data_IF_875162873944
#
_entry.id   IF_875162873944
#
_cell.length_a   1.000
_cell.length_b   1.000
_cell.length_c   1.000
_cell.angle_alpha   90.00
_cell.angle_beta   90.00
_cell.angle_gamma   90.00
#
_symmetry.space_group_name_H-M   'P 1'
#
loop_
_entity.id
_entity.type
_entity.pdbx_description
1 polymer ?
#
# COMPACT_ATOMS: atom_id res chain seq x y z
N UNK A 1 0.33 -18.06 21.43
CA UNK A 1 0.89 -16.77 21.50
C UNK A 1 -0.20 -16.25 22.43
N UNK A 2 0.06 -15.45 23.48
CA UNK A 2 -0.46 -14.71 24.45
C UNK A 2 -1.32 -13.69 23.80
N UNK A 3 -2.07 -13.84 23.41
CA UNK A 3 -3.39 -12.42 23.13
C UNK A 3 -3.00 -11.55 23.80
N UNK A 4 -2.40 -10.45 22.98
CA UNK A 4 -2.38 -9.23 23.53
C UNK A 4 -3.93 -8.45 24.06
N UNK A 5 -3.87 -8.06 24.84
CA UNK A 5 -5.26 -7.51 25.29
C UNK A 5 -5.38 -6.05 23.76
N UNK A 6 -6.57 -5.60 24.09
CA UNK A 6 -6.97 -4.82 22.86
C UNK A 6 -6.16 -2.99 22.83
N UNK A 7 -5.81 -2.81 24.10
CA UNK A 7 -4.87 -1.70 24.38
C UNK A 7 -3.24 -2.11 24.11
N UNK A 8 -2.94 -3.11 24.35
CA UNK A 8 -1.63 -3.18 23.37
C UNK A 8 -0.57 -3.34 22.05
N UNK A 9 -2.11 -3.59 21.48
CA UNK A 9 -1.82 -4.03 19.79
C UNK A 9 -1.48 -2.81 19.31
N UNK A 10 -0.21 -2.79 18.38
CA UNK A 10 0.23 -1.67 17.58
C UNK A 10 -1.25 -0.94 16.10
N UNK A 11 -0.90 -0.17 15.86
CA UNK A 11 -1.61 0.60 15.19
C UNK A 11 -1.47 0.21 13.54
N UNK A 12 -1.19 -1.32 13.51
CA UNK A 12 -0.94 -1.90 12.23
C UNK A 12 -1.99 -2.10 11.25
N UNK A 13 -2.47 -2.28 9.97
CA UNK A 13 -3.28 -2.48 9.28
C UNK A 13 -3.38 -4.22 9.29
N UNK A 14 -2.93 -4.55 9.86
CA UNK A 14 -2.68 -6.12 10.08
C UNK A 14 -3.25 -6.45 11.55
N UNK A 15 -3.26 -5.78 12.18
CA UNK A 15 -4.23 -5.45 13.78
C UNK A 15 -5.47 -5.05 13.31
N UNK A 16 -6.17 -4.06 12.49
CA UNK A 16 -6.94 -4.05 12.04
C UNK A 16 -7.82 -4.89 11.48
N UNK A 17 -7.21 -5.70 10.51
CA UNK A 17 -7.54 -6.77 9.90
C UNK A 17 -7.88 -7.54 10.95
N UNK A 18 -7.55 -8.45 11.51
CA UNK A 18 -7.51 -9.30 12.75
C UNK A 18 -8.75 -8.94 13.73
N UNK A 19 -8.84 -7.51 14.05
CA UNK A 19 -9.99 -6.69 15.22
C UNK A 19 -11.34 -6.95 13.70
N UNK A 20 -11.35 -6.91 12.09
CA UNK A 20 -12.52 -6.77 11.43
C UNK A 20 -12.70 -8.56 11.07
N UNK A 21 -11.88 -9.91 11.52
CA UNK A 21 -11.82 -11.21 11.43
C UNK A 21 -13.02 -11.36 12.58
N UNK A 22 -12.62 -11.25 13.84
CA UNK A 22 -13.03 -11.05 14.76
C UNK A 22 -13.86 -10.26 14.98
N UNK A 23 -14.64 -9.65 14.25
CA UNK A 23 -16.34 -8.70 13.24
C UNK A 23 -16.03 -7.53 14.71
N UNK A 24 -14.87 -6.84 14.87
CA UNK A 24 -14.96 -5.56 15.86
C UNK A 24 -14.49 -4.75 14.73
N UNK A 25 -15.83 -3.48 14.71
CA UNK A 25 -15.10 -1.82 13.96
C UNK A 25 -14.41 -1.30 14.58
N UNK A 26 -12.96 -1.29 14.68
CA UNK A 26 -12.19 -0.66 15.45
C UNK A 26 -11.87 0.51 14.84
N UNK A 27 -11.32 1.70 15.61
CA UNK A 27 -10.63 2.96 15.23
C UNK A 27 -9.32 3.53 15.89
N UNK A 28 -9.20 4.55 14.73
CA UNK A 28 -7.86 4.88 16.60
C UNK A 28 -8.77 6.46 16.81
N UNK A 29 -8.51 6.76 17.93
CA UNK A 29 -8.97 8.13 18.58
C UNK A 29 -7.55 9.17 18.89
N UNK A 30 -7.05 10.49 18.25
CA UNK A 30 -6.27 11.02 18.73
C UNK A 30 -6.40 11.65 20.29
N UNK A 31 -5.32 11.21 21.16
CA UNK A 31 -5.34 11.29 22.68
C UNK A 31 -5.60 13.40 22.47
N UNK A 32 -4.58 13.88 21.73
CA UNK A 32 -4.37 15.03 21.87
C UNK A 32 -5.62 16.19 20.77
N UNK A 33 -6.02 16.03 20.34
CA UNK A 33 -6.90 16.47 19.26
C UNK A 33 -8.59 15.98 19.26
N UNK A 34 -8.89 14.71 19.48
CA UNK A 34 -9.92 13.96 19.77
C UNK A 34 -10.28 13.66 18.70
N UNK A 35 -9.97 13.47 17.25
CA UNK A 35 -9.72 13.14 15.85
C UNK A 35 -9.69 11.78 16.00
N UNK A 36 -10.80 11.36 15.06
CA UNK A 36 -11.31 9.72 15.05
C UNK A 36 -11.04 9.27 13.67
N UNK A 37 -10.82 7.88 13.59
CA UNK A 37 -10.15 7.57 12.30
C UNK A 37 -11.12 6.32 11.92
N UNK A 38 -11.68 6.13 10.71
CA UNK A 38 -11.94 4.18 10.18
C UNK A 38 -11.33 4.35 9.11
N UNK A 39 -10.38 3.64 8.11
CA UNK A 39 -10.29 2.60 9.16
C UNK A 39 -8.77 3.48 10.09
N UNK A 40 -8.37 2.31 10.85
CA UNK A 40 -7.59 3.22 12.35
C UNK A 40 -5.99 3.74 11.44
N UNK A 41 -5.16 4.56 11.78
CA UNK A 41 -4.38 5.93 11.37
C UNK A 41 -2.92 5.39 12.29
N UNK A 42 -2.27 5.26 12.25
CA UNK A 42 -1.00 5.32 13.26
C UNK A 42 -0.25 6.62 13.48
N UNK A 43 -0.63 7.31 12.68
CA UNK A 43 -0.22 8.97 12.87
C UNK A 43 -2.19 9.92 12.94
N UNK A 44 -2.41 10.73 13.27
CA UNK A 44 -3.31 11.71 13.27
C UNK A 44 -3.10 12.75 12.20
N UNK A 45 -3.67 12.27 10.79
CA UNK A 45 -3.70 13.81 10.08
C UNK A 45 -4.33 15.31 10.62
N UNK A 46 -4.68 15.29 11.42
CA UNK A 46 -5.14 16.50 11.73
C UNK A 46 -4.38 17.56 12.72
N UNK A 47 -3.21 16.81 13.64
CA UNK A 47 -2.08 17.25 14.37
C UNK A 47 -1.32 17.12 14.28
N UNK A 48 -0.76 15.34 13.21
CA UNK A 48 0.59 14.53 13.27
C UNK A 48 1.07 14.01 14.53
N UNK A 49 0.31 14.20 15.57
CA UNK A 49 0.51 13.04 16.66
C UNK A 49 0.40 11.69 16.44
N UNK A 50 1.48 11.02 17.09
CA UNK A 50 1.20 9.81 17.11
C UNK A 50 0.42 9.23 18.81
N UNK A 51 0.09 9.78 19.34
CA UNK A 51 -0.57 9.05 20.59
C UNK A 51 -2.09 8.95 20.36
N UNK A 52 -2.45 7.87 20.00
CA UNK A 52 -3.67 7.57 19.69
C UNK A 52 -4.01 6.27 20.80
N UNK A 53 -5.84 6.16 20.87
CA UNK A 53 -6.16 5.13 21.11
C UNK A 53 -6.88 4.27 20.62
N UNK A 54 -7.17 3.18 20.36
CA UNK A 54 -7.88 2.06 19.69
C UNK A 54 -9.06 2.20 20.64
N UNK A 55 -10.43 2.45 19.81
CA UNK A 55 -11.66 2.75 19.73
C UNK A 55 -12.60 2.02 18.92
N UNK A 56 -13.53 1.21 19.76
CA UNK A 56 -14.56 0.73 19.40
C UNK A 56 -15.71 1.14 18.97
N UNK A 57 -15.91 1.04 17.47
CA UNK A 57 -17.15 1.79 16.66
C UNK A 57 -18.53 0.79 17.21
N UNK A 58 -19.29 1.27 17.17
CA UNK A 58 -21.08 0.36 17.13
C UNK A 58 -21.24 0.07 15.73
N UNK A 59 -20.83 0.10 14.79
CA UNK A 59 -20.91 -0.32 13.80
C UNK A 59 -22.60 0.33 13.63
N UNK A 60 -22.96 1.33 13.71
CA UNK A 60 -24.09 2.08 13.48
C UNK A 60 -23.83 3.69 12.62
N UNK A 61 -24.83 3.85 11.91
CA UNK A 61 -24.34 5.35 11.16
C UNK A 61 -25.83 5.66 10.22
N UNK A 62 -25.65 6.25 9.34
CA UNK A 62 -26.91 7.03 8.50
C UNK A 62 -25.51 7.17 6.91
N UNK A 63 -26.66 6.68 5.70
CA UNK A 63 -26.17 6.66 4.71
C UNK A 63 -25.99 8.29 4.26
N UNK A 64 -24.87 8.52 3.86
CA UNK A 64 -24.66 10.35 3.47
C UNK A 64 -24.19 10.42 2.12
N UNK A 65 -24.20 9.06 1.16
CA UNK A 65 -24.17 9.25 -0.12
C UNK A 65 -24.24 7.54 -0.58
N UNK A 66 -24.41 7.42 -1.65
CA UNK A 66 -24.61 6.07 -2.64
C UNK A 66 -24.81 6.23 -3.93
N UNK A 67 -24.30 5.32 -4.19
CA UNK A 67 -24.51 5.22 -5.91
C UNK A 67 -24.89 3.51 -6.17
N UNK A 68 -25.99 3.27 -7.10
CA UNK A 68 -25.84 1.70 -7.89
C UNK A 68 -25.33 1.53 -8.81
N UNK A 69 -24.52 0.71 -8.95
CA UNK A 69 -23.37 0.42 -9.97
C UNK A 69 -23.89 -0.71 -11.23
N UNK A 70 -24.46 -0.84 -12.19
CA UNK A 70 -24.25 -1.58 -13.23
C UNK A 70 -23.26 -2.38 -13.69
N UNK A 71 -21.97 -1.75 -13.78
CA UNK A 71 -20.90 -1.97 -14.58
C UNK A 71 -19.61 -2.10 -13.09
N UNK A 72 -19.45 -2.94 -12.78
CA UNK A 72 -18.76 -3.55 -12.04
C UNK A 72 -17.27 -3.67 -12.34
N UNK A 73 -16.30 -3.59 -11.49
CA UNK A 73 -15.14 -4.03 -11.69
C UNK A 73 -15.20 -5.90 -12.10
N UNK A 74 -14.18 -6.30 -12.12
CA UNK A 74 -13.56 -7.76 -12.89
C UNK A 74 -14.06 -8.63 -11.08
N UNK A 75 -13.56 -8.10 -10.37
CA UNK A 75 -13.80 -9.00 -8.78
C UNK A 75 -15.09 -8.14 -8.64
N UNK A 76 -16.04 -7.42 -9.13
CA UNK A 76 -17.47 -7.95 -8.90
C UNK A 76 -18.37 -8.52 -9.82
N UNK A 77 -17.67 -8.49 -10.73
CA UNK A 77 -18.50 -9.31 -12.22
C UNK A 77 -18.53 -11.00 -11.51
N UNK A 78 -17.29 -11.42 -11.15
CA UNK A 78 -17.05 -12.48 -10.60
C UNK A 78 -18.12 -13.11 -9.54
N UNK A 79 -18.36 -12.06 -8.69
CA UNK A 79 -19.67 -12.28 -7.47
C UNK A 79 -20.86 -12.44 -7.98
N UNK A 80 -21.55 -12.22 -9.35
CA UNK A 80 -22.33 -11.93 -10.21
C UNK A 80 -22.76 -10.65 -10.32
N UNK A 81 -22.40 -9.71 -9.96
CA UNK A 81 -22.64 -8.18 -10.40
C UNK A 81 -23.01 -7.87 -11.57
N UNK A 82 -23.78 -7.41 -12.72
CA UNK A 82 -23.99 -7.27 -13.61
C UNK A 82 -25.07 -6.11 -14.46
N UNK A 83 -25.14 -5.78 -15.10
CA UNK A 83 -26.30 -4.59 -15.57
C UNK A 83 -27.45 -5.21 -15.67
N UNK A 84 -27.73 -6.36 -15.46
CA UNK A 84 -28.92 -6.68 -14.68
C UNK A 84 -29.52 -7.32 -13.45
N UNK A 85 -28.18 -7.55 -12.89
CA UNK A 85 -27.60 -7.49 -11.09
C UNK A 85 -26.74 -6.46 -10.68
N UNK A 86 -27.51 -5.02 -10.69
CA UNK A 86 -26.27 -4.17 -10.11
C UNK A 86 -25.85 -4.20 -8.23
N UNK A 87 -25.05 -3.62 -7.91
CA UNK A 87 -24.61 -3.54 -6.37
C UNK A 87 -25.06 -1.72 -5.94
N UNK A 88 -24.95 -1.41 -4.51
CA UNK A 88 -25.16 -0.05 -4.45
C UNK A 88 -23.59 -0.27 -3.43
N UNK A 89 -22.95 0.62 -3.93
CA UNK A 89 -21.29 1.59 -3.18
C UNK A 89 -22.06 2.92 -2.42
N UNK A 90 -21.69 2.77 -1.37
CA UNK A 90 -22.10 4.21 -0.17
C UNK A 90 -21.26 4.56 0.41
N UNK A 91 -21.15 5.66 0.96
CA UNK A 91 -20.33 6.25 2.25
C UNK A 91 -21.51 6.45 3.52
N UNK A 92 -21.04 5.80 3.97
CA UNK A 92 -22.06 6.14 5.78
C UNK A 92 -21.14 7.24 6.55
N UNK A 93 -22.14 7.91 7.24
CA UNK A 93 -21.34 8.43 8.23
C UNK A 93 -21.59 7.94 9.54
N UNK A 94 -20.53 7.06 10.36
CA UNK A 94 -20.77 6.49 11.90
C UNK A 94 -21.38 7.81 12.95
N UNK A 95 -22.39 6.93 13.96
CA UNK A 95 -22.67 7.86 15.07
C UNK A 95 -21.57 8.22 15.49
N UNK A 96 -20.23 7.71 15.60
CA UNK A 96 -19.12 8.26 16.63
C UNK A 96 -18.41 8.99 15.55
N UNK A 97 -19.06 10.06 13.74
CA UNK A 97 -18.07 11.16 13.60
C UNK A 97 -17.48 10.34 11.77
N UNK A 98 -16.80 9.27 12.48
CA UNK A 98 -16.46 9.29 10.98
C UNK A 98 -17.16 8.85 9.64
N UNK A 99 -16.35 9.04 8.70
CA UNK A 99 -17.19 8.47 7.67
C UNK A 99 -16.28 7.14 7.11
N UNK A 100 -17.33 6.22 6.66
CA UNK A 100 -16.55 4.98 5.79
C UNK A 100 -17.38 5.19 4.61
N UNK A 101 -16.52 4.41 4.00
CA UNK A 101 -17.56 3.77 2.77
C UNK A 101 -17.22 2.24 2.57
N UNK A 102 -18.36 1.82 1.95
CA UNK A 102 -18.16 0.10 2.21
C UNK A 102 -19.68 0.16 1.32
N UNK A 103 -20.13 -1.48 1.01
CA UNK A 103 -21.37 -2.01 0.12
C UNK A 103 -22.69 -1.56 0.75
N UNK A 104 -23.43 -1.04 0.04
CA UNK A 104 -25.03 -1.03 0.68
C UNK A 104 -26.02 -2.31 0.20
N UNK A 105 -26.43 -2.80 1.23
CA UNK A 105 -27.01 -4.42 1.33
C UNK A 105 -28.25 -4.07 1.85
N UNK A 106 -29.67 -5.22 1.49
CA UNK A 106 -30.59 -4.93 2.06
C UNK A 106 -31.63 -3.68 1.24
N UNK A 107 -30.89 -3.03 0.50
CA UNK A 107 -31.74 -2.41 -0.43
C UNK A 107 -32.53 -2.59 -1.68
N UNK A 108 -33.24 -1.94 -2.16
CA UNK A 108 -33.67 -2.01 -3.87
C UNK A 108 -32.31 -1.18 -4.86
N UNK A 109 -31.58 -2.68 -5.33
CA UNK A 109 -30.21 -1.73 -6.14
C UNK A 109 -30.87 -1.37 -7.52
N UNK A 110 -31.81 -1.76 -7.95
CA UNK A 110 -32.25 -1.31 -9.21
C UNK A 110 -33.19 -0.36 -9.03
N UNK A 111 -33.74 -0.11 -8.04
CA UNK A 111 -34.94 1.57 -7.82
C UNK A 111 -34.05 2.31 -6.75
N UNK A 112 -32.69 2.95 -7.59
CA UNK A 112 -32.13 3.47 -6.64
C UNK A 112 -33.11 5.04 -5.98
N UNK A 113 -34.04 5.57 -6.55
CA UNK A 113 -34.65 6.32 -6.56
C UNK A 113 -35.58 5.81 -4.80
N UNK A 114 -35.43 4.55 -4.87
CA UNK A 114 -36.22 4.19 -3.41
C UNK A 114 -35.38 4.37 -2.14
N UNK A 115 -34.26 4.51 -1.97
CA UNK A 115 -32.71 4.69 -1.40
C UNK A 115 -32.89 6.03 -0.94
N UNK A 116 -32.64 6.18 0.84
CA UNK A 116 -32.90 7.76 1.31
C UNK A 116 -31.97 7.56 1.88
N UNK A 117 -31.22 9.01 1.29
CA UNK A 117 -29.88 9.30 2.65
C UNK A 117 -30.38 9.70 3.92
N UNK A 118 -29.97 9.32 4.81
CA UNK A 118 -29.85 9.69 6.23
C UNK A 118 -30.22 8.30 6.93
N UNK A 119 -31.25 7.42 6.09
CA UNK A 119 -31.35 5.83 6.36
C UNK A 119 -30.04 5.37 7.43
N UNK A 120 -31.10 5.22 8.18
CA UNK A 120 -30.01 4.50 9.76
C UNK A 120 -29.92 3.08 8.65
N UNK A 121 -28.28 2.66 9.22
CA UNK A 121 -27.63 1.36 8.81
C UNK A 121 -26.70 0.53 9.67
N UNK A 122 -26.53 -0.85 9.72
CA UNK A 122 -25.41 -1.21 10.58
C UNK A 122 -24.36 -1.89 9.68
N UNK A 123 -23.32 -2.15 10.00
CA UNK A 123 -22.63 -2.57 9.44
C UNK A 123 -22.53 -4.59 9.48
N UNK A 124 -22.23 -4.86 8.28
CA UNK A 124 -21.86 -6.15 8.18
C UNK A 124 -20.93 -6.41 7.68
N UNK A 125 -20.03 -7.59 8.40
CA UNK A 125 -18.51 -7.78 8.01
C UNK A 125 -18.92 -9.12 7.14
N UNK A 126 -17.96 -8.94 6.47
CA UNK A 126 -17.52 -9.98 5.11
C UNK A 126 -16.42 -10.33 4.64
N UNK A 127 -16.49 -11.95 4.57
CA UNK A 127 -15.12 -12.56 4.38
C UNK A 127 -14.69 -12.48 3.27
N UNK A 128 -13.40 -11.54 2.63
CA UNK A 128 -12.30 -11.49 1.66
C UNK A 128 -11.44 -11.43 1.99
N UNK A 129 -10.21 -12.39 0.75
CA UNK A 129 -8.96 -12.45 0.39
C UNK A 129 -7.81 -11.31 0.02
N UNK A 130 -8.39 -9.87 0.44
CA UNK A 130 -7.44 -8.55 -0.04
C UNK A 130 -6.30 -8.78 1.60
N UNK A 131 -5.47 -8.97 1.37
CA UNK A 131 -3.90 -8.04 1.82
C UNK A 131 -3.58 -7.19 1.07
N UNK A 132 -3.00 -6.51 2.23
CA UNK A 132 -1.81 -4.79 1.69
C UNK A 132 -1.38 -4.84 2.75
N UNK A 133 0.10 -4.42 2.87
CA UNK A 133 0.74 -3.75 3.67
C UNK A 133 0.87 -2.30 3.74
N UNK A 134 -0.03 -1.67 3.80
CA UNK A 134 0.27 0.03 3.59
C UNK A 134 1.43 0.62 4.76
N UNK A 135 1.36 -0.09 5.84
CA UNK A 135 2.87 0.25 7.50
C UNK A 135 4.21 0.38 6.71
N UNK A 136 4.18 -0.37 6.02
CA UNK A 136 5.97 -0.12 5.47
C UNK A 136 5.65 0.91 4.98
N UNK A 137 4.70 2.46 4.48
CA UNK A 137 5.21 3.52 3.88
C UNK A 137 4.79 4.00 5.17
N UNK A 138 4.17 3.87 6.13
CA UNK A 138 3.95 4.84 7.22
C UNK A 138 4.87 4.74 7.89
N UNK A 139 5.48 3.37 8.38
CA UNK A 139 6.93 3.30 9.43
C UNK A 139 8.35 3.91 8.23
N UNK A 140 8.24 3.64 7.53
CA UNK A 140 9.33 4.31 6.83
C UNK A 140 9.57 6.26 6.70
N UNK A 141 8.38 6.25 6.44
CA UNK A 141 8.08 7.58 6.85
C UNK A 141 8.80 8.34 8.05
N UNK A 142 7.92 7.90 9.10
CA UNK A 142 8.09 7.94 10.48
C UNK A 142 9.51 8.06 11.29
N UNK A 143 9.87 6.72 10.52
CA UNK A 143 11.50 7.03 11.18
C UNK A 143 12.45 7.96 10.14
N UNK A 144 11.84 8.23 8.64
CA UNK A 144 12.65 9.35 7.76
C UNK A 144 12.46 10.65 8.97
N UNK A 145 11.38 11.14 9.18
CA UNK A 145 10.91 12.24 9.99
C UNK A 145 11.70 12.69 11.20
N UNK A 146 12.12 11.14 12.06
CA UNK A 146 12.61 11.48 13.27
C UNK A 146 14.37 11.62 12.85
N UNK A 147 14.74 11.03 11.84
CA UNK A 147 15.89 11.38 11.61
C UNK A 147 16.92 12.89 10.88
N UNK A 148 15.69 13.63 10.76
CA UNK A 148 16.73 14.60 10.03
C UNK A 148 16.55 15.62 11.36
N UNK A 149 17.53 15.90 10.89
CA UNK A 149 18.68 16.49 12.31
C UNK A 149 18.11 17.77 12.60
N UNK A 150 17.60 18.51 11.97
CA UNK A 150 16.90 19.83 12.41
C UNK A 150 15.10 19.17 12.55
N UNK A 151 14.53 18.51 12.64
CA UNK A 151 13.62 18.21 12.45
C UNK A 151 13.07 18.11 11.18
N UNK A 152 11.42 17.52 10.94
CA UNK A 152 10.26 18.29 9.83
C UNK A 152 8.92 17.91 10.43
N UNK A 153 8.28 18.66 9.91
CA UNK A 153 6.79 18.35 10.19
C UNK A 153 5.95 18.35 8.41
N UNK A 154 5.09 17.34 8.49
CA UNK A 154 4.02 17.31 7.31
C UNK A 154 3.65 18.83 6.42
N UNK A 155 3.97 20.04 7.06
CA UNK A 155 3.85 21.61 6.92
C UNK A 155 4.53 21.71 5.99
N UNK A 156 5.74 21.45 6.65
CA UNK A 156 7.15 21.86 5.70
C UNK A 156 7.41 21.33 4.41
N UNK A 157 7.05 20.22 4.01
CA UNK A 157 7.11 19.35 2.79
C UNK A 157 6.09 19.66 1.59
N UNK A 158 6.54 20.39 0.86
CA UNK A 158 6.08 20.55 -0.62
C UNK A 158 5.17 19.87 -1.41
N UNK A 159 5.79 18.62 -1.23
CA UNK A 159 5.49 17.30 -2.50
C UNK A 159 6.01 16.12 -2.06
N UNK A 160 5.32 14.97 -2.51
CA UNK A 160 5.70 13.66 -2.51
C UNK A 160 5.83 12.63 -3.43
N UNK A 161 7.23 12.01 -4.05
CA UNK A 161 7.24 11.87 -4.83
C UNK A 161 7.29 10.10 -4.93
N UNK A 162 6.57 9.14 -5.08
CA UNK A 162 6.84 7.54 -4.68
C UNK A 162 7.13 7.17 -6.25
N UNK A 163 8.74 6.38 -6.11
CA UNK A 163 8.67 5.20 -6.76
C UNK A 163 7.97 4.05 -6.36
N UNK A 164 7.50 3.54 -7.66
CA UNK A 164 6.40 2.38 -7.45
C UNK A 164 6.48 1.46 -9.16
N UNK A 165 6.97 0.26 -9.31
CA UNK A 165 6.63 -0.15 -10.70
C UNK A 165 5.65 -0.86 -10.78
N UNK A 166 5.11 -1.70 -10.12
CA UNK A 166 3.19 -2.35 -10.11
C UNK A 166 2.65 -3.02 -9.05
N UNK A 167 2.46 -2.33 -8.46
CA UNK A 167 1.50 -2.11 -7.24
C UNK A 167 -0.21 -2.20 -7.84
N UNK A 168 -0.24 -1.70 -9.18
CA UNK A 168 -1.20 -2.39 -9.94
C UNK A 168 -1.54 -3.04 -10.62
N UNK A 169 -0.23 -4.16 -10.37
CA UNK A 169 -0.33 -5.46 -11.13
C UNK A 169 -0.16 -6.50 -9.54
N UNK A 170 0.55 -5.90 -8.68
CA UNK A 170 0.46 -7.16 -7.48
C UNK A 170 -0.42 -7.05 -6.79
N UNK A 171 -0.86 -5.79 -6.86
CA UNK A 171 -1.99 -5.33 -5.46
C UNK A 171 -3.43 -4.87 -6.09
N UNK A 172 -3.36 -4.49 -7.27
CA UNK A 172 -4.44 -3.79 -7.95
C UNK A 172 -5.06 -2.43 -7.42
N UNK A 173 -3.68 -2.00 -7.19
CA UNK A 173 -3.97 -0.44 -6.68
C UNK A 173 -2.82 0.59 -7.62
N UNK A 174 -3.47 0.94 -8.30
CA UNK A 174 -2.54 1.89 -9.28
C UNK A 174 -2.34 3.70 -7.86
N UNK A 175 -2.95 4.95 -8.99
CA UNK A 175 -3.21 6.00 -7.89
C UNK A 175 -2.07 5.92 -6.56
N UNK A 176 -0.79 5.46 -6.24
CA UNK A 176 -0.38 5.31 -5.25
C UNK A 176 0.17 6.64 -4.76
N UNK A 177 1.05 7.33 -5.35
CA UNK A 177 1.56 8.10 -4.46
C UNK A 177 0.33 9.07 -3.76
N UNK A 178 -0.45 9.19 -4.03
CA UNK A 178 -1.91 10.36 -3.44
C UNK A 178 -2.33 9.79 -2.05
N UNK A 179 -2.32 8.53 -2.24
CA UNK A 179 -2.62 7.31 -1.27
C UNK A 179 -1.50 7.15 -0.20
N UNK A 180 -0.54 7.28 -0.64
CA UNK A 180 1.26 7.34 0.68
C UNK A 180 0.49 8.61 1.29
N UNK A 181 0.68 9.73 0.33
CA UNK A 181 0.68 10.90 0.99
C UNK A 181 -0.31 11.39 2.07
N UNK A 182 -2.02 10.79 1.78
CA UNK A 182 -2.71 10.69 2.59
C UNK A 182 -2.74 10.21 3.80
N UNK A 183 -1.64 8.84 3.71
CA UNK A 183 -1.62 7.96 4.93
C UNK A 183 -0.86 8.48 5.89
N UNK A 184 0.13 9.35 5.36
CA UNK A 184 1.49 9.89 6.15
C UNK A 184 0.71 11.73 6.49
N UNK A 185 -0.51 12.41 6.21
CA UNK A 185 -0.69 13.83 5.96
C UNK A 185 -0.04 14.49 5.56
N UNK A 186 0.54 14.29 4.26
CA UNK A 186 0.69 15.11 2.76
C UNK A 186 -0.03 15.36 2.94
N UNK A 187 -1.48 15.11 2.54
CA UNK A 187 -2.24 16.06 1.71
C UNK A 187 -3.06 16.75 1.82
N UNK A 188 -3.69 17.91 1.30
CA UNK A 188 -3.52 17.58 -0.58
C UNK A 188 -2.21 18.42 -1.55
N UNK A 189 -1.21 17.80 -0.94
CA UNK A 189 -0.01 18.37 -1.36
C UNK A 189 0.41 17.17 -2.52
N UNK A 190 1.22 17.96 -3.66
CA UNK A 190 0.91 17.14 -4.94
C UNK A 190 1.74 16.12 -4.67
N UNK A 191 1.34 15.24 -5.63
CA UNK A 191 2.27 13.61 -4.73
C UNK A 191 2.03 12.83 -6.32
N UNK A 192 3.27 12.55 -7.03
CA UNK A 192 3.58 11.80 -8.30
C UNK A 192 3.67 10.37 -8.12
N UNK A 193 3.83 9.39 -8.84
CA UNK A 193 4.38 7.97 -8.96
C UNK A 193 5.41 8.11 -10.02
N UNK A 194 6.43 7.77 -10.20
CA UNK A 194 7.48 7.71 -10.99
C UNK A 194 7.81 5.99 -10.63
N UNK A 195 7.76 5.61 -12.46
CA UNK A 195 7.72 3.77 -12.82
C UNK A 195 9.69 4.48 -13.74
N UNK A 196 10.07 3.47 -13.55
CA UNK A 196 10.85 2.84 -14.33
C UNK A 196 11.60 1.31 -13.66
N UNK A 197 10.66 1.08 -13.83
CA UNK A 197 11.08 -0.69 -13.38
C UNK A 197 11.71 -1.03 -11.68
N UNK A 198 12.83 -2.03 -12.06
CA UNK A 198 13.50 -1.60 -10.54
C UNK A 198 14.21 -0.89 -9.80
N UNK A 199 14.45 0.10 -11.23
CA UNK A 199 15.23 1.70 -10.75
C UNK A 199 14.02 2.78 -10.38
N UNK A 200 12.54 2.24 -10.22
CA UNK A 200 11.58 3.42 -10.22
C UNK A 200 12.11 4.90 -8.83
N UNK A 201 12.09 4.15 -7.66
CA UNK A 201 12.75 5.02 -6.46
C UNK A 201 14.00 5.73 -7.38
N UNK A 202 14.97 5.30 -7.54
CA UNK A 202 16.38 6.21 -8.30
C UNK A 202 15.46 7.17 -9.46
N UNK A 203 14.42 6.84 -10.18
CA UNK A 203 13.98 7.99 -10.97
C UNK A 203 13.50 8.87 -10.06
N UNK A 204 12.66 8.43 -9.04
CA UNK A 204 11.26 9.72 -8.28
C UNK A 204 12.31 10.46 -7.70
N UNK A 205 14.13 9.70 -6.87
CA UNK A 205 15.05 10.41 -6.73
C UNK A 205 15.53 11.63 -7.52
N UNK A 206 15.90 11.34 -8.94
CA UNK A 206 16.43 11.83 -9.53
C UNK A 206 15.42 13.22 -9.92
N UNK A 207 13.97 12.92 -10.12
CA UNK A 207 13.14 14.33 -10.34
C UNK A 207 12.89 14.79 -8.60
N UNK A 208 13.23 14.30 -7.78
CA UNK A 208 13.07 15.35 -6.26
C UNK A 208 14.09 16.05 -6.73
N UNK A 209 15.39 15.67 -6.84
CA UNK A 209 16.67 16.93 -7.22
C UNK A 209 16.24 17.58 -8.12
N UNK A 210 15.89 17.10 -9.78
CA UNK A 210 15.59 18.09 -10.55
C UNK A 210 14.40 19.15 -9.76
N UNK A 211 13.39 19.26 -9.21
CA UNK A 211 12.51 20.01 -8.33
C UNK A 211 13.32 20.64 -7.65
N UNK A 212 13.55 20.64 -7.07
CA UNK A 212 14.93 21.66 -5.94
C UNK A 212 15.47 22.32 -6.46
N UNK A 213 16.32 21.84 -7.83
CA UNK A 213 17.40 22.64 -8.30
C UNK A 213 16.56 23.28 -9.32
N UNK A 214 15.04 22.90 -10.07
CA UNK A 214 14.19 24.15 -10.49
C UNK A 214 13.88 25.38 -9.92
N UNK A 215 13.68 25.00 -8.47
CA UNK A 215 13.11 25.92 -7.60
C UNK A 215 11.76 26.24 -7.34
N UNK A 216 10.85 24.79 -8.04
CA UNK A 216 9.38 24.71 -7.91
C UNK A 216 9.12 24.35 -6.37
N UNK A 217 9.85 23.23 -5.68
CA UNK A 217 9.68 22.95 -4.48
C UNK A 217 11.58 23.11 -3.23
N UNK A 218 10.81 23.52 -2.48
CA UNK A 218 12.02 23.77 -1.11
C UNK A 218 12.29 22.17 -0.56
N UNK A 219 11.25 21.39 -0.19
CA UNK A 219 11.23 20.51 0.41
C UNK A 219 10.14 19.38 -0.28
N UNK A 220 11.03 18.33 -0.49
CA UNK A 220 10.08 16.82 -0.94
C UNK A 220 10.26 15.86 -0.66
N UNK A 221 9.53 14.89 -0.21
CA UNK A 221 9.03 13.84 0.32
C UNK A 221 9.70 12.81 -0.74
N UNK A 222 10.72 12.21 -1.07
CA UNK A 222 10.75 11.22 -1.94
C UNK A 222 11.24 9.10 -1.10
N UNK A 223 10.07 8.62 -2.08
CA UNK A 223 10.40 7.22 -1.37
C UNK A 223 9.71 6.19 -1.93
N UNK A 224 9.61 5.10 -1.54
CA UNK A 224 9.11 3.99 -2.58
C UNK A 224 8.86 3.25 -1.91
N UNK A 225 7.76 1.81 -2.43
CA UNK A 225 7.31 0.83 -1.37
C UNK A 225 7.17 -0.53 -2.81
N UNK A 226 7.05 -1.35 -2.15
CA UNK A 226 6.64 -2.58 -3.01
C UNK A 226 5.87 -4.03 -2.09
N UNK A 227 4.90 -4.22 -2.39
CA UNK A 227 4.67 -5.43 -2.33
C UNK A 227 4.07 -6.75 -2.86
N UNK A 228 5.02 -7.64 -3.30
CA UNK A 228 5.18 -8.70 -3.57
C UNK A 228 4.40 -9.80 -3.28
N UNK A 229 4.94 -10.33 -1.65
CA UNK A 229 4.17 -11.30 -1.23
C UNK A 229 2.52 -11.96 -1.35
N UNK A 230 1.58 -10.91 -2.04
CA UNK A 230 0.55 -10.88 -1.54
C UNK A 230 0.01 -11.90 -3.36
N UNK A 231 0.97 -12.03 -3.93
CA UNK A 231 0.20 -12.90 -4.80
C UNK A 231 1.30 -13.98 -5.54
N UNK A 232 1.26 -14.98 -6.14
CA UNK A 232 2.04 -16.36 -6.32
C UNK A 232 3.00 -16.20 -7.20
N UNK A 233 4.07 -17.15 -6.61
CA UNK A 233 5.11 -16.62 -7.43
C UNK A 233 5.34 -16.10 -8.82
N UNK A 234 4.23 -16.97 -9.74
CA UNK A 234 3.99 -16.99 -10.92
C UNK A 234 3.24 -15.64 -11.76
N UNK A 235 2.51 -15.18 -10.74
CA UNK A 235 2.15 -13.85 -11.31
C UNK A 235 3.30 -12.87 -10.54
N UNK A 236 3.64 -13.22 -9.46
CA UNK A 236 5.63 -12.19 -9.15
C UNK A 236 6.00 -12.18 -10.91
N UNK A 237 6.30 -13.51 -10.96
CA UNK A 237 7.32 -13.70 -12.52
C UNK A 237 6.75 -12.89 -13.56
N UNK A 238 5.61 -13.07 -14.03
CA UNK A 238 4.54 -12.40 -14.67
C UNK A 238 5.12 -10.96 -14.89
N UNK A 239 4.19 -10.51 -13.42
CA UNK A 239 4.49 -9.00 -13.34
C UNK A 239 5.87 -8.31 -13.64
N UNK A 240 6.70 -9.10 -13.38
CA UNK A 240 8.29 -8.58 -13.05
C UNK A 240 8.33 -8.43 -14.81
N UNK A 241 8.32 -9.58 -15.70
CA UNK A 241 8.38 -9.88 -17.34
C UNK A 241 7.55 -8.66 -18.31
N UNK A 242 6.56 -7.55 -17.27
CA UNK A 242 6.07 -6.65 -18.05
C UNK A 242 7.39 -5.68 -17.84
N UNK A 243 8.38 -5.82 -17.29
CA UNK A 243 9.55 -4.39 -17.64
C UNK A 243 10.67 -5.20 -19.04
N UNK A 244 10.52 -6.23 -19.22
CA UNK A 244 10.70 -6.95 -20.63
C UNK A 244 9.74 -6.49 -21.77
N UNK A 245 10.54 -6.85 -23.03
CA UNK A 245 9.85 -6.56 -24.23
C UNK A 245 8.74 -7.39 -24.35
N UNK A 246 7.72 -7.25 -24.02
CA UNK A 246 6.04 -8.23 -24.11
C UNK A 246 5.76 -8.92 -25.58
N UNK A 247 6.67 -7.98 -26.70
CA UNK A 247 6.11 -8.57 -28.02
C UNK A 247 7.38 -9.54 -28.63
N UNK A 248 8.32 -9.42 -27.80
CA UNK A 248 9.22 -10.56 -28.27
C UNK A 248 10.29 -11.33 -27.14
N UNK A 249 9.80 -10.71 -26.37
CA UNK A 249 11.12 -11.55 -24.68
C UNK A 249 9.79 -12.37 -24.09
N UNK A 250 9.04 -11.30 -23.98
CA UNK A 250 8.10 -12.19 -23.29
C UNK A 250 7.11 -13.45 -23.82
N UNK A 251 6.81 -13.74 -24.99
CA UNK A 251 6.08 -15.17 -25.46
C UNK A 251 7.46 -16.08 -26.15
N UNK A 252 8.62 -15.72 -25.81
CA UNK A 252 9.46 -16.69 -26.07
C UNK A 252 10.23 -17.13 -24.88
N UNK A 253 9.61 -16.69 -24.25
CA UNK A 253 9.29 -17.26 -22.11
C UNK A 253 10.77 -16.72 -21.79
N UNK A 254 10.70 -15.49 -22.33
CA UNK A 254 12.04 -14.71 -21.23
C UNK A 254 11.36 -14.45 -19.39
N UNK A 255 11.93 -14.69 -19.01
CA UNK A 255 11.80 -14.55 -17.50
C UNK A 255 12.85 -13.52 -16.84
N UNK A 256 12.64 -12.57 -16.02
CA UNK A 256 14.33 -11.85 -15.53
C UNK A 256 15.20 -12.44 -15.28
N UNK A 257 14.92 -13.64 -14.49
CA UNK A 257 16.06 -14.89 -13.62
C UNK A 257 16.60 -14.84 -15.18
N UNK A 258 15.95 -15.50 -15.95
CA UNK A 258 16.32 -16.17 -17.45
C UNK A 258 17.29 -14.98 -18.37
N UNK A 259 16.73 -13.71 -18.33
CA UNK A 259 17.46 -13.11 -19.41
C UNK A 259 18.85 -12.21 -18.49
N UNK A 260 18.96 -12.08 -16.70
CA UNK A 260 19.85 -12.42 -16.37
C UNK A 260 20.87 -13.48 -16.86
N UNK A 261 20.71 -14.87 -16.73
CA UNK A 261 21.56 -15.97 -16.81
C UNK A 261 22.06 -16.17 -18.27
N UNK A 262 21.33 -15.65 -19.15
CA UNK A 262 21.66 -15.18 -20.47
C UNK A 262 23.08 -14.33 -20.72
N UNK A 263 22.71 -12.91 -19.99
CA UNK A 263 24.18 -11.98 -19.78
C UNK A 263 25.42 -12.96 -19.32
N UNK A 264 24.77 -13.61 -17.92
CA UNK A 264 25.78 -14.68 -17.44
C UNK A 264 26.48 -15.59 -18.40
N UNK A 265 25.73 -16.49 -18.91
CA UNK A 265 26.49 -17.22 -20.23
C UNK A 265 26.93 -16.43 -21.05
N UNK A 266 26.91 -15.71 -21.40
CA UNK A 266 27.74 -14.83 -22.29
C UNK A 266 28.79 -13.70 -21.78
N UNK A 267 28.74 -13.72 -20.35
CA UNK A 267 29.84 -13.29 -19.66
C UNK A 267 30.84 -14.37 -19.61
N UNK A 268 30.40 -15.31 -19.66
CA UNK A 268 31.14 -16.59 -18.85
C UNK A 268 31.94 -16.47 -20.37
N UNK A 269 31.47 -17.32 -21.60
CA UNK A 269 32.04 -17.61 -22.45
C UNK A 269 33.28 -16.58 -23.12
N UNK A 270 33.14 -14.66 -22.94
CA UNK A 270 33.76 -13.66 -23.33
C UNK A 270 35.12 -13.51 -21.97
N UNK A 271 34.54 -13.82 -21.44
CA UNK A 271 35.86 -13.32 -20.06
C UNK A 271 36.33 -14.13 -18.99
N UNK A 272 35.66 -15.65 -19.46
CA UNK A 272 36.15 -16.64 -18.41
C UNK A 272 35.72 -16.89 -16.91
N UNK A 273 34.86 -15.63 -16.43
CA UNK A 273 34.32 -15.54 -15.09
C UNK A 273 33.59 -17.20 -15.30
N UNK A 274 33.03 -17.93 -13.89
CA UNK A 274 32.49 -18.86 -13.55
C UNK A 274 31.36 -19.11 -12.93
N UNK A 275 30.40 -19.81 -12.72
CA UNK A 275 29.66 -20.12 -11.81
C UNK A 275 30.15 -20.06 -10.34
N UNK A 276 31.06 -20.17 -9.47
CA UNK A 276 31.46 -20.21 -8.50
C UNK A 276 31.87 -18.83 -7.80
N UNK A 277 32.29 -17.93 -8.72
CA UNK A 277 32.44 -16.44 -9.09
C UNK A 277 31.25 -15.68 -8.85
N UNK A 278 30.63 -15.72 -9.49
CA UNK A 278 29.10 -15.19 -8.92
C UNK A 278 28.39 -16.13 -7.49
N UNK A 279 28.74 -17.46 -7.10
CA UNK A 279 28.42 -17.98 -5.84
C UNK A 279 28.70 -16.72 -4.80
N UNK A 280 30.56 -16.62 -4.97
CA UNK A 280 31.04 -15.75 -3.77
C UNK A 280 30.40 -14.46 -3.61
N UNK A 281 29.75 -13.51 -4.72
CA UNK A 281 28.91 -12.25 -4.35
C UNK A 281 27.83 -12.60 -3.51
N UNK A 282 26.98 -13.92 -3.72
CA UNK A 282 26.03 -14.38 -2.81
C UNK A 282 26.56 -14.60 -1.46
N UNK A 283 27.75 -15.39 -1.08
CA UNK A 283 27.83 -15.48 0.30
C UNK A 283 28.11 -14.22 1.17
N UNK A 284 29.23 -13.30 0.21
CA UNK A 284 29.45 -12.01 0.82
C UNK A 284 28.19 -11.59 1.08
N UNK A 285 27.15 -11.52 0.24
CA UNK A 285 25.77 -10.59 0.03
C UNK A 285 25.25 -11.10 1.25
N UNK A 286 24.96 -12.29 1.73
CA UNK A 286 24.27 -13.10 3.23
C UNK A 286 25.26 -12.73 4.04
N UNK A 287 26.22 -12.80 3.88
CA UNK A 287 27.62 -11.53 5.14
C UNK A 287 27.16 -10.75 5.66
N UNK A 288 27.02 -9.47 4.60
CA UNK A 288 26.32 -8.08 4.99
C UNK A 288 25.00 -8.22 5.67
N UNK A 289 24.39 -9.48 4.83
CA UNK A 289 22.84 -9.48 5.33
C UNK A 289 23.02 -9.91 6.75
N UNK A 290 23.88 -10.44 7.70
CA UNK A 290 24.12 -10.67 9.16
C UNK A 290 24.09 -9.43 9.59
N UNK A 291 24.76 -8.43 9.13
CA UNK A 291 25.18 -7.25 9.85
C UNK A 291 24.04 -6.20 9.63
N UNK A 292 23.01 -6.31 9.18
CA UNK A 292 22.03 -5.62 8.88
C UNK A 292 20.37 -5.76 9.14
N UNK A 293 20.00 -5.21 10.53
CA UNK A 293 19.18 -5.51 11.24
C UNK A 293 17.48 -5.59 9.78
N UNK A 294 17.75 -4.58 8.87
CA UNK A 294 16.74 -4.22 7.77
C UNK A 294 16.68 -5.29 6.48
N UNK A 295 17.72 -6.77 6.55
CA UNK A 295 17.97 -7.75 5.39
C UNK A 295 16.84 -8.46 5.54
N UNK A 296 16.39 -9.07 4.70
CA UNK A 296 14.96 -9.81 4.70
C UNK A 296 15.90 -11.35 4.85
N UNK A 297 17.04 -11.59 4.85
CA UNK A 297 17.75 -12.56 5.05
C UNK A 297 19.32 -12.32 5.68
N UNK A 298 18.72 -12.44 6.80
CA UNK A 298 20.01 -12.36 8.37
C UNK A 298 20.72 -13.42 8.76
N UNK A 299 20.97 -14.18 7.66
CA UNK A 299 21.93 -15.18 7.78
C UNK A 299 22.94 -15.75 7.13
N UNK A 300 24.15 -15.55 7.31
CA UNK A 300 25.51 -16.57 6.25
C UNK A 300 24.99 -17.60 5.68
N UNK A 301 25.86 -17.76 4.59
CA UNK A 301 25.70 -19.24 4.17
C UNK A 301 27.54 -19.53 3.70
N UNK A 302 27.73 -20.39 3.93
CA UNK A 302 29.02 -21.22 4.27
C UNK A 302 29.23 -21.85 2.59
N UNK A 303 30.75 -21.62 2.30
CA UNK A 303 31.03 -22.69 0.90
C UNK A 303 30.89 -24.05 0.80
#
# INVERSE_FOLDING_TARGET
>A
MKKLSENEKEFTMESYLEFLQNKKLMGSKCKDCGETYVPSRKLCIKCNSTNLEWIEMSGKGKIAAFSCIGVGTSFMAEKGYSIKNPYCFSVIKLDEGPKISGQLMGVDEKHPDTIKIGTPVKVKFLETDLKRNPDLWVDAWLDAVKRVDNGIEPKDVDACYIGNYSSDLFNHQGHLAPQMANFVGLSPKPASRFEGACASSGVALRQGVIAIASGIHDVIAVGGCETMNEVSTTLVTDTLATASDNLFEYPAGATFPGLYAAVASAHFHKYGTTAEDLMRIGIKNHENGTQNPFAQMQLSIKD
#
